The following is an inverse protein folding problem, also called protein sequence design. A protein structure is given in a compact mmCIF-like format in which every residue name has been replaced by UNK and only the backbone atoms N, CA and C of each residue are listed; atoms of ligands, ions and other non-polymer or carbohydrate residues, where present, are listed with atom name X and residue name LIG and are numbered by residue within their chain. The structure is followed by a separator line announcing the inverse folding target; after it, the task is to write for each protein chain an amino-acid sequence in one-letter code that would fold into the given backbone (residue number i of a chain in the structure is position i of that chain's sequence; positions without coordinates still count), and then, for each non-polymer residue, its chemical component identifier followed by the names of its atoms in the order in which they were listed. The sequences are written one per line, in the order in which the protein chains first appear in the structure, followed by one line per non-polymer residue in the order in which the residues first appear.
data_IF_066375666165
#
_entry.id   IF_066375666165
#
_cell.length_a   1.000
_cell.length_b   1.000
_cell.length_c   1.000
_cell.angle_alpha   90.00
_cell.angle_beta   90.00
_cell.angle_gamma   90.00
#
_symmetry.space_group_name_H-M   'P 1'
#
loop_
_entity.id
_entity.type
_entity.pdbx_description
1 polymer ?
#
# COMPACT_ATOMS: atom_id res chain seq x y z
N UNK A 1 -6.99 4.87 1.39
CA UNK A 1 -6.61 5.25 2.45
C UNK A 1 -6.07 4.21 3.65
N UNK A 2 -5.31 3.51 4.31
CA UNK A 2 -5.09 2.89 4.97
C UNK A 2 -3.94 3.26 6.37
N UNK A 3 -4.14 2.61 7.36
CA UNK A 3 -3.13 2.75 9.15
C UNK A 3 -2.38 2.40 8.22
N UNK A 4 -1.68 0.84 7.47
CA UNK A 4 -0.53 -0.23 7.65
C UNK A 4 -0.50 -0.94 6.46
N UNK A 5 0.11 -0.69 5.33
CA UNK A 5 0.42 -1.77 4.60
C UNK A 5 1.84 -2.92 4.97
N UNK A 6 0.92 -4.03 4.56
CA UNK A 6 2.21 -5.22 4.75
C UNK A 6 2.04 -5.51 3.41
N UNK A 7 1.09 -6.72 2.69
CA UNK A 7 0.98 -6.75 1.62
C UNK A 7 -0.18 -5.77 0.73
N UNK A 8 -0.68 -4.85 1.23
CA UNK A 8 -2.03 -4.45 0.31
C UNK A 8 -3.03 -5.12 -0.16
N UNK A 9 -3.14 -6.17 -0.16
CA UNK A 9 -4.21 -7.07 -0.62
C UNK A 9 -5.43 -6.38 -0.33
N UNK A 10 -5.91 -5.72 0.68
CA UNK A 10 -7.22 -5.05 1.15
C UNK A 10 -7.05 -4.05 0.09
N UNK A 11 -6.57 -2.96 0.36
CA UNK A 11 -6.55 -1.82 -0.53
C UNK A 11 -6.45 -2.51 -1.90
N UNK A 12 -5.80 -3.07 -2.89
CA UNK A 12 -6.05 -3.86 -3.87
C UNK A 12 -7.60 -4.12 -4.19
N UNK A 13 -8.05 -5.13 -3.53
CA UNK A 13 -9.62 -5.45 -3.41
C UNK A 13 -10.50 -4.18 -3.53
N UNK A 14 -10.03 -3.15 -2.51
CA UNK A 14 -10.98 -1.70 -2.57
C UNK A 14 -10.88 -0.85 -3.78
N UNK A 15 -9.40 -1.01 -4.17
CA UNK A 15 -9.18 -0.05 -5.40
C UNK A 15 -10.09 -1.06 -6.50
N UNK A 16 -9.95 -2.24 -6.76
CA UNK A 16 -10.76 -2.71 -7.88
C UNK A 16 -12.46 -2.62 -8.28
N UNK A 17 -12.61 -2.60 -6.90
CA UNK A 17 -14.44 -2.65 -6.38
C UNK A 17 -14.69 -0.98 -6.78
N UNK A 18 -13.77 0.03 -6.90
CA UNK A 18 -13.71 1.30 -7.19
C UNK A 18 -13.74 1.61 -8.57
N UNK A 19 -12.67 0.77 -9.38
CA UNK A 19 -12.49 0.89 -10.44
C UNK A 19 -13.77 0.18 -11.20
N UNK A 20 -14.42 -0.76 -10.56
CA UNK A 20 -15.49 -1.36 -11.18
C UNK A 20 -16.87 -0.41 -10.85
N UNK A 21 -17.17 0.40 -10.04
CA UNK A 21 -17.53 1.39 -10.02
C UNK A 21 -17.65 3.00 -10.77
N UNK A 22 -16.69 2.43 -11.79
CA UNK A 22 -16.30 3.79 -12.72
C UNK A 22 -15.36 4.72 -12.17
N UNK A 23 -14.49 4.58 -11.15
CA UNK A 23 -13.88 5.75 -10.60
C UNK A 23 -12.14 5.45 -10.63
N UNK A 24 -11.80 6.48 -10.74
CA UNK A 24 -10.44 6.84 -11.04
C UNK A 24 -9.79 6.32 -9.50
N UNK A 25 -8.71 5.64 -9.63
CA UNK A 25 -7.86 5.19 -8.44
C UNK A 25 -6.33 5.02 -9.09
N UNK A 26 -5.45 6.08 -8.33
CA UNK A 26 -4.48 5.98 -9.03
C UNK A 26 -3.34 6.02 -7.83
N UNK A 27 -3.81 6.40 -6.57
CA UNK A 27 -2.86 5.97 -5.55
C UNK A 27 -3.48 5.43 -3.96
N UNK A 28 -2.24 4.86 -3.30
CA UNK A 28 -2.59 3.87 -2.29
C UNK A 28 -1.85 5.20 -0.84
N UNK A 29 -2.46 6.14 0.09
CA UNK A 29 -1.72 6.69 0.91
C UNK A 29 -1.99 5.96 1.80
N UNK A 30 -0.82 5.43 2.95
CA UNK A 30 -1.16 4.87 4.44
C UNK A 30 0.11 4.99 5.10
N UNK A 31 0.01 5.30 6.02
CA UNK A 31 0.51 5.98 7.66
C UNK A 31 2.02 4.97 7.75
N UNK A 32 1.94 3.92 7.89
CA UNK A 32 3.29 3.06 7.69
C UNK A 32 3.38 1.96 6.59
N UNK A 33 3.96 2.04 5.73
CA UNK A 33 4.91 0.94 5.25
C UNK A 33 5.82 -0.20 5.65
N UNK A 34 5.45 -1.21 5.72
CA UNK A 34 5.78 -2.36 6.81
C UNK A 34 6.84 -2.75 6.36
N UNK A 35 6.96 -2.52 4.33
CA UNK A 35 8.00 -3.10 3.33
C UNK A 35 7.59 -4.67 3.62
N UNK A 36 7.06 -5.18 3.63
CA UNK A 36 7.19 -6.62 3.57
C UNK A 36 6.43 -6.81 2.48
N UNK A 37 6.26 -6.56 1.07
CA UNK A 37 6.51 -6.93 0.08
C UNK A 37 5.26 -5.62 -1.03
N UNK A 38 4.28 -5.55 -0.01
CA UNK A 38 3.12 -4.18 -0.07
C UNK A 38 3.11 -3.13 -1.44
N UNK A 39 4.62 -2.76 -1.24
CA UNK A 39 4.54 -1.76 -2.52
C UNK A 39 4.55 -2.35 -3.73
N UNK A 40 5.54 -3.37 -3.74
CA UNK A 40 5.54 -3.94 -5.36
C UNK A 40 4.08 -4.77 -5.82
N UNK A 41 3.44 -5.09 -4.91
CA UNK A 41 1.79 -5.51 -5.20
C UNK A 41 1.22 -4.22 -5.87
N UNK A 42 1.07 -3.13 -4.72
CA UNK A 42 0.54 -2.03 -5.58
C UNK A 42 0.98 -1.29 -6.39
N UNK A 43 2.19 -1.39 -6.82
CA UNK A 43 2.58 -0.99 -7.92
C UNK A 43 2.76 -1.60 -9.54
N UNK A 44 2.31 -2.71 -9.17
CA UNK A 44 2.16 -3.94 -10.40
C UNK A 44 1.19 -3.31 -10.61
N UNK A 45 -0.25 -3.25 -9.56
CA UNK A 45 -1.55 -3.33 -9.90
C UNK A 45 -2.12 -1.58 -10.88
N UNK A 46 -1.05 -0.98 -10.79
CA UNK A 46 -1.35 0.68 -11.40
C UNK A 46 -1.41 1.56 -10.45
N UNK A 47 -0.88 1.86 -8.93
CA UNK A 47 -1.44 2.21 -7.91
C UNK A 47 0.11 3.02 -7.74
N UNK A 48 0.11 4.41 -7.07
CA UNK A 48 1.12 4.83 -6.41
C UNK A 48 1.00 4.65 -5.23
N UNK A 49 2.03 3.72 -4.35
CA UNK A 49 2.02 3.17 -2.87
C UNK A 49 3.17 4.84 -1.86
N UNK A 50 2.21 5.66 -0.99
CA UNK A 50 2.17 7.16 -0.53
C UNK A 50 2.81 6.66 0.93
N UNK A 51 3.46 6.34 1.32
CA UNK A 51 3.84 6.07 3.19
C UNK A 51 4.01 7.48 3.66
N UNK A 52 3.67 7.65 4.47
CA UNK A 52 4.21 8.83 5.76
C UNK A 52 5.45 8.47 6.23
N UNK A 53 5.44 7.09 6.64
CA UNK A 53 6.67 6.40 7.07
C UNK A 53 7.29 4.94 6.39
N UNK A 54 8.18 4.39 6.78
CA UNK A 54 8.37 3.13 6.23
C UNK A 54 9.14 2.25 7.67
N UNK A 55 8.90 1.23 7.38
CA UNK A 55 9.51 0.10 8.58
C UNK A 55 11.17 0.90 8.96
N UNK A 56 11.77 1.33 7.88
CA UNK A 56 13.21 1.83 8.16
C UNK A 56 13.25 2.46 8.34
N UNK A 57 12.22 3.74 8.26
CA UNK A 57 12.80 4.87 8.46
C UNK A 57 12.36 5.38 10.43
N UNK A 58 11.54 4.25 10.72
CA UNK A 58 11.10 4.12 12.15
C UNK A 58 12.24 3.22 12.74
N UNK A 59 13.21 3.02 12.23
CA UNK A 59 14.35 1.89 12.80
C UNK A 59 13.99 0.82 13.37
N UNK A 60 12.79 -0.07 12.54
CA UNK A 60 12.74 -1.20 12.44
C UNK A 60 13.54 -2.25 11.72
N UNK A 61 13.90 -3.28 12.00
CA UNK A 61 14.76 -4.02 11.46
C UNK A 61 14.14 -5.20 11.02
N UNK A 62 13.82 -5.72 10.25
CA UNK A 62 13.14 -7.48 10.28
C UNK A 62 14.09 -8.18 10.98
N UNK A 63 13.94 -9.09 11.89
CA UNK A 63 14.22 -10.21 12.35
C UNK A 63 14.72 -11.25 11.42
N UNK A 64 16.64 -11.21 11.53
CA UNK A 64 17.40 -12.20 10.63
C UNK A 64 17.02 -13.66 11.14
#
# INVERSE_FOLDING_TARGET
MEDVVTSGGAALMAAEKLRAADLEVGALICVVDREEGGRDQIEAAGLVLDPLFTATSLGIKRPG
#
